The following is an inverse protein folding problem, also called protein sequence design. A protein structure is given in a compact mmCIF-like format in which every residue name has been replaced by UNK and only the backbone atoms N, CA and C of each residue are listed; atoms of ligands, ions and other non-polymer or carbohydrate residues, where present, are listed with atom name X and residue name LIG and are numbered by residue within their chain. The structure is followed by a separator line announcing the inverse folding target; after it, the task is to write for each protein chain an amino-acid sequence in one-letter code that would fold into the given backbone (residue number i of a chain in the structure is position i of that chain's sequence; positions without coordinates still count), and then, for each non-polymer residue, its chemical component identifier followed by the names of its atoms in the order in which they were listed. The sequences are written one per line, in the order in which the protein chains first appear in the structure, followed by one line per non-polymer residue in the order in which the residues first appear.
data_IF_266185335527
#
_entry.id   IF_266185335527
#
_cell.length_a   1.000
_cell.length_b   1.000
_cell.length_c   1.000
_cell.angle_alpha   90.00
_cell.angle_beta   90.00
_cell.angle_gamma   90.00
#
_symmetry.space_group_name_H-M   'P 1'
#
loop_
_entity.id
_entity.type
_entity.pdbx_description
1 polymer ?
#
# COMPACT_ATOMS: atom_id res chain seq x y z
N UNK A 1 -7.09 15.07 4.11
CA UNK A 1 -6.53 14.28 2.38
C UNK A 1 -5.85 15.47 1.14
N UNK A 2 -5.22 14.69 0.03
CA UNK A 2 -4.54 15.19 -0.95
C UNK A 2 -5.65 15.77 -2.02
N UNK A 3 -6.90 15.57 -1.46
CA UNK A 3 -7.84 16.41 -2.49
C UNK A 3 -8.93 17.24 -1.53
N UNK A 4 -8.51 17.49 -0.17
CA UNK A 4 -9.06 17.93 0.18
C UNK A 4 -9.98 19.64 0.47
N UNK A 5 -10.54 20.19 0.00
CA UNK A 5 -11.47 21.36 -0.74
C UNK A 5 -10.59 21.84 -1.91
N UNK A 6 -10.13 20.73 -2.25
CA UNK A 6 -9.39 21.18 -4.27
C UNK A 6 -8.09 21.71 -3.43
N UNK A 7 -7.12 20.97 -2.48
CA UNK A 7 -6.18 21.34 -1.82
C UNK A 7 -5.02 20.22 -2.01
N UNK A 8 -4.23 20.31 -2.65
CA UNK A 8 -3.11 19.05 -2.90
C UNK A 8 -2.21 18.71 -1.21
N UNK A 9 -2.49 17.40 -0.71
CA UNK A 9 -1.19 17.76 0.44
C UNK A 9 -0.51 16.37 0.51
N UNK A 10 0.44 16.23 1.63
CA UNK A 10 0.93 14.57 1.94
C UNK A 10 2.12 14.48 1.16
N UNK A 11 2.39 12.95 1.11
CA UNK A 11 4.21 13.11 0.71
C UNK A 11 4.33 13.00 -0.46
N UNK A 12 3.14 12.56 -1.57
CA UNK A 12 2.94 12.69 -3.44
C UNK A 12 2.75 14.13 -3.86
N UNK A 13 2.05 14.95 -2.72
CA UNK A 13 1.63 16.49 -3.32
C UNK A 13 2.37 17.12 -4.88
N UNK A 14 3.44 16.52 -5.35
CA UNK A 14 4.04 17.22 -6.11
C UNK A 14 3.48 16.75 -7.62
N UNK A 15 3.50 15.23 -7.56
CA UNK A 15 2.58 14.15 -8.71
C UNK A 15 1.30 13.95 -8.72
N UNK A 16 0.51 14.51 -7.65
CA UNK A 16 -0.85 14.33 -7.64
C UNK A 16 -1.16 15.96 -8.94
N UNK A 17 -2.40 15.70 -9.14
CA UNK A 17 -2.86 16.84 -9.88
C UNK A 17 -4.50 16.78 -9.55
N UNK A 18 -4.85 18.54 -10.18
CA UNK A 18 -6.64 18.49 -9.52
C UNK A 18 -7.84 17.34 -9.98
N UNK A 19 -8.73 16.99 -9.37
CA UNK A 19 -9.44 16.03 -9.71
C UNK A 19 -10.36 16.70 -11.13
N UNK A 20 -10.03 17.58 -11.59
CA UNK A 20 -10.89 18.51 -12.39
C UNK A 20 -9.96 17.94 -13.37
N UNK A 21 -8.59 17.24 -13.59
CA UNK A 21 -7.69 17.06 -14.99
C UNK A 21 -7.83 15.26 -15.12
N UNK A 22 -8.32 14.89 -14.06
CA UNK A 22 -7.83 13.48 -13.80
C UNK A 22 -8.78 12.68 -15.01
N UNK A 23 -10.14 12.82 -15.07
CA UNK A 23 -10.79 12.68 -17.02
C UNK A 23 -10.41 12.41 -17.74
N UNK A 24 -9.50 13.79 -18.10
CA UNK A 24 -8.59 14.26 -19.51
C UNK A 24 -7.03 13.53 -19.55
N UNK A 25 -6.53 13.31 -18.42
CA UNK A 25 -5.18 12.56 -18.10
C UNK A 25 -5.96 10.81 -18.34
N UNK A 26 -6.88 10.18 -17.58
CA UNK A 26 -7.93 9.10 -18.33
C UNK A 26 -7.49 8.76 -19.92
N UNK A 27 -7.91 9.59 -20.38
CA UNK A 27 -8.57 9.65 -21.34
C UNK A 27 -7.41 9.30 -22.76
N UNK A 28 -6.65 9.94 -22.13
CA UNK A 28 -4.89 10.25 -22.62
C UNK A 28 -4.36 8.89 -22.39
N UNK A 29 -4.78 8.51 -21.12
CA UNK A 29 -3.41 7.09 -20.75
C UNK A 29 -4.28 6.03 -20.94
N UNK A 30 -5.70 6.02 -21.11
CA UNK A 30 -6.54 4.74 -21.60
C UNK A 30 -6.29 3.33 -22.18
N UNK A 31 -5.42 3.52 -23.69
CA UNK A 31 -5.36 2.61 -24.33
C UNK A 31 -3.69 2.13 -23.43
N UNK A 32 -2.90 2.80 -22.89
CA UNK A 32 -1.74 2.15 -22.33
C UNK A 32 -2.31 1.58 -21.13
N UNK A 33 -3.37 1.59 -20.26
CA UNK A 33 -3.62 1.36 -19.03
C UNK A 33 -4.50 -0.24 -19.03
N UNK A 34 -5.29 0.12 -20.13
CA UNK A 34 -6.06 -1.57 -20.84
C UNK A 34 -5.00 -2.43 -21.33
N UNK A 35 -3.91 -1.96 -22.18
CA UNK A 35 -3.24 -2.98 -22.63
C UNK A 35 -2.32 -3.65 -21.25
N UNK A 36 -1.89 -3.03 -20.47
CA UNK A 36 -1.42 -3.58 -19.31
C UNK A 36 -1.98 -4.31 -18.44
N UNK A 37 -3.48 -3.98 -17.99
CA UNK A 37 -4.64 -4.52 -17.48
C UNK A 37 -4.26 -5.86 -18.04
N UNK A 38 -4.83 -5.79 -19.65
CA UNK A 38 -4.84 -7.11 -20.02
C UNK A 38 -3.24 -8.29 -19.59
N UNK A 39 -2.62 -7.34 -19.88
CA UNK A 39 -1.25 -8.13 -19.62
C UNK A 39 -1.41 -8.47 -18.20
N UNK A 40 -1.67 -8.32 -17.73
CA UNK A 40 -1.55 -8.62 -15.68
C UNK A 40 -2.99 -9.43 -15.92
N UNK A 41 -4.14 -9.30 -16.33
CA UNK A 41 -4.98 -10.24 -15.91
C UNK A 41 -4.69 -12.13 -16.93
N UNK A 42 -3.83 -11.63 -17.81
CA UNK A 42 -3.68 -13.00 -19.02
C UNK A 42 -2.11 -13.44 -18.21
N UNK A 43 -1.56 -12.97 -16.88
CA UNK A 43 -0.29 -13.66 -16.52
C UNK A 43 0.82 -13.25 -17.13
N UNK A 44 0.70 -12.80 -18.26
CA UNK A 44 1.71 -12.08 -19.00
C UNK A 44 2.70 -11.23 -18.09
N UNK A 45 2.13 -10.35 -17.58
CA UNK A 45 3.16 -9.36 -16.45
C UNK A 45 2.51 -9.69 -15.26
N UNK A 46 4.02 -9.91 -14.33
CA UNK A 46 4.04 -9.89 -12.96
C UNK A 46 3.02 -8.73 -12.43
N UNK A 47 2.65 -8.58 -10.94
CA UNK A 47 2.58 -7.10 -10.53
C UNK A 47 3.33 -6.69 -10.11
N UNK A 48 4.60 -6.88 -9.98
CA UNK A 48 5.77 -6.08 -9.76
C UNK A 48 5.76 -5.33 -11.27
N UNK A 49 5.60 -6.05 -12.60
CA UNK A 49 6.31 -5.45 -13.83
C UNK A 49 4.69 -4.26 -14.16
N UNK A 50 3.53 -4.51 -13.57
CA UNK A 50 2.89 -3.96 -14.19
C UNK A 50 2.51 -2.36 -13.13
N UNK A 51 3.15 -2.43 -11.65
CA UNK A 51 3.23 -1.47 -11.04
C UNK A 51 4.49 -0.78 -11.60
N UNK A 52 5.54 -1.57 -12.03
CA UNK A 52 6.47 -0.56 -12.53
C UNK A 52 5.86 0.26 -14.19
N UNK A 53 5.55 -0.34 -14.53
CA UNK A 53 4.63 0.42 -15.82
C UNK A 53 3.99 1.30 -15.46
N UNK A 54 3.21 1.34 -14.97
CA UNK A 54 2.06 2.09 -14.05
C UNK A 54 3.07 3.59 -13.47
N UNK A 55 3.84 3.26 -12.97
CA UNK A 55 4.64 4.38 -12.39
C UNK A 55 5.30 5.07 -13.21
N UNK A 56 5.98 4.56 -14.41
CA UNK A 56 6.61 5.26 -15.40
C UNK A 56 5.63 5.96 -16.20
N UNK A 57 4.91 5.60 -16.39
CA UNK A 57 3.43 6.00 -17.11
C UNK A 57 2.81 7.38 -16.60
N UNK A 58 2.72 7.10 -15.53
CA UNK A 58 2.24 8.69 -14.21
C UNK A 58 3.24 9.41 -14.13
N UNK A 59 4.28 9.11 -13.80
CA UNK A 59 5.40 9.97 -13.77
C UNK A 59 5.81 10.73 -15.27
N UNK A 60 6.29 9.79 -16.13
CA UNK A 60 6.27 10.50 -17.67
C UNK A 60 5.01 11.95 -17.72
N UNK A 61 3.83 11.58 -17.48
CA UNK A 61 2.22 12.42 -17.64
C UNK A 61 2.39 13.54 -17.25
N UNK A 62 2.90 13.20 -15.68
CA UNK A 62 2.60 14.17 -14.98
C UNK A 62 3.55 15.10 -14.79
N UNK A 63 5.07 14.62 -15.08
CA UNK A 63 6.20 15.21 -14.92
C UNK A 63 6.81 15.72 -16.12
N UNK A 64 6.44 17.16 -16.58
CA UNK A 64 7.21 17.42 -17.72
C UNK A 64 8.94 17.67 -17.84
N UNK A 65 9.03 17.24 -16.77
CA UNK A 65 10.60 17.77 -16.60
C UNK A 65 11.84 16.95 -15.87
N UNK A 66 12.55 15.51 -16.14
CA UNK A 66 13.08 15.01 -15.81
C UNK A 66 12.25 14.05 -14.02
N UNK A 67 11.04 13.41 -14.76
CA UNK A 67 10.38 12.67 -13.91
C UNK A 67 11.60 11.55 -13.56
N UNK A 68 12.86 11.48 -13.73
CA UNK A 68 13.76 10.43 -12.85
C UNK A 68 14.85 10.92 -13.14
N UNK A 69 15.36 11.06 -11.59
CA UNK A 69 16.64 12.08 -10.99
C UNK A 69 17.99 10.71 -11.21
N UNK A 70 18.86 11.62 -11.58
CA UNK A 70 20.20 11.12 -11.44
C UNK A 70 20.48 10.58 -10.21
N UNK A 71 21.37 10.35 -9.86
CA UNK A 71 22.53 9.10 -8.47
C UNK A 71 24.00 9.88 -9.16
N UNK A 72 24.08 11.09 -9.41
CA UNK A 72 25.96 10.91 -10.07
C UNK A 72 26.38 10.16 -11.42
N UNK A 73 25.24 9.44 -11.94
CA UNK A 73 25.49 8.77 -12.47
C UNK A 73 24.48 8.39 -14.13
N UNK A 74 24.71 8.02 -15.45
CA UNK A 74 23.52 8.08 -16.34
C UNK A 74 22.53 7.10 -16.27
N UNK A 75 21.24 7.44 -16.45
CA UNK A 75 20.14 6.88 -16.06
C UNK A 75 20.34 5.47 -17.00
N UNK A 76 20.02 4.38 -16.21
CA UNK A 76 19.65 3.26 -16.87
C UNK A 76 18.83 2.79 -17.96
N UNK A 77 18.69 1.76 -18.67
CA UNK A 77 17.69 1.37 -19.49
C UNK A 77 16.31 1.00 -19.08
N UNK A 78 15.33 2.06 -19.11
CA UNK A 78 14.19 1.60 -18.09
C UNK A 78 13.70 0.15 -18.65
N UNK A 79 13.90 -0.46 -19.64
CA UNK A 79 13.38 -1.70 -20.17
C UNK A 79 14.56 -3.12 -19.68
N UNK A 80 15.25 -2.59 -18.75
CA UNK A 80 15.96 -2.51 -17.50
C UNK A 80 15.09 -2.73 -16.39
N UNK A 81 14.37 -3.21 -15.71
CA UNK A 81 13.42 -2.58 -14.64
C UNK A 81 14.38 -2.70 -13.12
N UNK A 82 14.79 -3.77 -13.09
CA UNK A 82 15.86 -4.05 -12.04
C UNK A 82 16.81 -3.02 -11.56
N UNK A 83 17.78 -2.93 -13.29
CA UNK A 83 19.06 -1.76 -12.73
C UNK A 83 18.14 -0.59 -12.61
N UNK A 84 17.42 0.12 -13.24
CA UNK A 84 16.66 1.48 -13.53
C UNK A 84 16.19 1.19 -12.13
N UNK A 85 15.33 0.61 -11.07
CA UNK A 85 14.59 0.71 -9.85
C UNK A 85 15.99 0.90 -9.20
N UNK A 86 17.07 0.09 -8.97
CA UNK A 86 17.71 0.01 -8.03
C UNK A 86 18.88 1.80 -8.25
N UNK A 87 19.29 2.13 -8.67
CA UNK A 87 19.66 3.52 -9.43
C UNK A 87 19.09 4.61 -9.48
N UNK A 88 17.84 4.73 -9.80
CA UNK A 88 16.66 6.23 -9.87
C UNK A 88 16.70 6.35 -9.01
N UNK A 89 16.14 7.71 -8.75
CA UNK A 89 14.70 8.35 -7.65
C UNK A 89 13.92 8.61 -8.70
N UNK A 90 12.61 8.62 -7.82
CA UNK A 90 11.10 9.27 -9.13
C UNK A 90 11.43 10.64 -8.34
N UNK A 91 10.77 11.44 -9.04
CA UNK A 91 10.58 13.12 -8.90
C UNK A 91 9.42 13.28 -7.76
N UNK A 92 9.14 13.57 -6.97
CA UNK A 92 8.30 14.11 -6.15
C UNK A 92 7.67 13.18 -5.30
N UNK A 93 8.43 11.56 -5.09
CA UNK A 93 7.68 10.47 -4.33
C UNK A 93 8.92 10.13 -3.58
N UNK A 94 8.89 10.03 -2.22
CA UNK A 94 9.54 9.47 -0.92
C UNK A 94 10.17 8.22 -2.29
N UNK A 95 12.01 7.80 -1.08
CA UNK A 95 12.17 6.88 -1.67
C UNK A 95 12.20 5.00 -1.24
N UNK A 96 10.79 5.24 -0.52
CA UNK A 96 9.78 4.23 0.34
C UNK A 96 9.58 3.23 -1.15
N UNK A 97 8.96 4.11 -2.11
CA UNK A 97 7.89 3.56 -2.43
C UNK A 97 9.12 2.62 -4.13
N UNK A 98 10.34 3.62 -4.27
CA UNK A 98 11.02 2.89 -5.50
C UNK A 98 11.74 1.83 -4.74
N UNK A 99 12.11 1.61 -3.53
CA UNK A 99 12.72 1.08 -2.92
C UNK A 99 11.89 -0.42 -2.54
N UNK A 100 10.44 -0.31 -2.14
CA UNK A 100 9.90 -1.56 -1.86
C UNK A 100 9.46 -2.12 -3.32
N UNK A 101 9.29 -0.80 -4.21
CA UNK A 101 8.68 -1.54 -5.36
C UNK A 101 10.19 -2.85 -6.73
N UNK A 102 11.92 -2.05 -6.57
CA UNK A 102 12.34 -2.97 -6.57
C UNK A 102 12.52 -4.22 -5.90
N UNK A 103 12.73 -4.40 -4.44
CA UNK A 103 12.67 -5.26 -3.62
C UNK A 103 11.49 -6.33 -3.92
N UNK A 104 10.01 -5.64 -4.10
CA UNK A 104 9.29 -6.68 -4.89
C UNK A 104 9.86 -7.40 -6.31
N UNK A 105 10.38 -6.54 -6.86
CA UNK A 105 10.77 -6.73 -8.30
C UNK A 105 11.82 -7.63 -8.45
N UNK A 106 12.86 -7.75 -7.65
CA UNK A 106 13.66 -8.55 -7.14
C UNK A 106 13.20 -10.02 -6.55
N UNK A 107 12.21 -10.18 -5.91
CA UNK A 107 11.19 -11.46 -5.05
C UNK A 107 11.89 -11.24 -3.98
N UNK A 108 12.50 -10.47 -3.14
CA UNK A 108 13.01 -10.33 -1.82
C UNK A 108 11.66 -10.10 -0.80
N UNK A 109 10.74 -9.16 -1.29
CA UNK A 109 9.40 -8.67 -0.27
C UNK A 109 8.40 -9.34 -1.10
N UNK A 110 7.58 -9.71 -0.71
CA UNK A 110 6.71 -10.83 -0.66
C UNK A 110 5.00 -9.60 -0.76
N UNK A 111 5.23 -9.05 -1.54
CA UNK A 111 4.09 -7.78 -1.88
C UNK A 111 3.42 -8.45 -2.93
N UNK A 112 1.70 -8.50 -3.07
CA UNK A 112 1.07 -8.90 -4.30
C UNK A 112 -0.11 -7.65 -4.33
N UNK A 113 -0.12 -7.81 -6.24
CA UNK A 113 -0.86 -6.43 -6.75
C UNK A 113 -2.10 -7.07 -6.79
N UNK A 114 -3.22 -6.18 -5.99
CA UNK A 114 -4.69 -6.55 -6.34
C UNK A 114 -5.68 -5.75 -6.55
N UNK A 115 -6.78 -5.63 -7.18
CA UNK A 115 -7.80 -4.94 -7.28
C UNK A 115 -8.81 -4.74 -7.20
N UNK A 116 -9.27 -5.60 -6.14
CA UNK A 116 -10.27 -5.54 -5.19
C UNK A 116 -9.72 -4.45 -3.87
N UNK A 117 -10.73 -4.07 -3.35
CA UNK A 117 -10.73 -3.67 -1.61
C UNK A 117 -10.56 -4.82 -0.71
N UNK A 118 -9.62 -5.38 -0.23
CA UNK A 118 -10.12 -6.40 0.75
C UNK A 118 -10.34 -6.04 2.04
N UNK A 119 -11.25 -6.93 2.82
CA UNK A 119 -11.60 -6.87 4.57
C UNK A 119 -10.64 -6.94 5.13
N UNK A 120 -10.88 -6.05 6.40
CA UNK A 120 -10.00 -6.16 7.44
C UNK A 120 -9.76 -7.84 7.93
N UNK A 121 -10.60 -8.78 7.58
CA UNK A 121 -9.96 -9.88 8.22
C UNK A 121 -9.32 -10.37 7.26
N UNK A 122 -9.59 -10.16 5.94
CA UNK A 122 -8.42 -10.87 4.46
C UNK A 122 -7.28 -10.14 4.97
N UNK A 123 -7.15 -9.05 5.32
CA UNK A 123 -6.08 -8.14 5.55
C UNK A 123 -5.38 -8.67 6.84
N UNK A 124 -6.06 -9.06 7.84
CA UNK A 124 -5.08 -10.02 9.05
C UNK A 124 -4.49 -11.05 8.35
N UNK A 125 -5.53 -11.63 7.65
CA UNK A 125 -4.65 -13.16 6.99
C UNK A 125 -3.49 -13.07 6.46
N UNK A 126 -3.48 -12.30 5.70
CA UNK A 126 -2.12 -11.87 4.65
C UNK A 126 -1.37 -11.34 5.19
N UNK A 127 -1.37 -10.94 6.16
CA UNK A 127 -0.26 -10.00 6.80
C UNK A 127 0.31 -11.09 8.17
N UNK A 128 -0.35 -11.74 8.48
CA UNK A 128 -0.29 -13.19 9.29
C UNK A 128 0.86 -13.88 8.71
N UNK A 129 0.79 -13.99 7.23
CA UNK A 129 1.63 -15.26 6.58
C UNK A 129 2.79 -14.24 5.92
N UNK A 130 3.20 -12.54 6.23
CA UNK A 130 4.02 -11.88 5.74
C UNK A 130 4.01 -11.13 4.74
N UNK A 131 2.67 -11.06 3.61
CA UNK A 131 2.32 -10.78 2.49
C UNK A 131 1.61 -9.24 3.06
N UNK A 132 2.09 -8.73 1.90
CA UNK A 132 1.81 -7.09 1.87
C UNK A 132 0.73 -7.09 -0.12
N UNK A 133 -0.20 -6.08 0.42
CA UNK A 133 -1.37 -5.75 -0.92
C UNK A 133 -0.59 -4.34 -1.62
N UNK A 134 -0.23 -3.97 -2.87
CA UNK A 134 -0.71 -3.12 -3.63
C UNK A 134 -1.57 -3.06 -4.36
N UNK A 135 -2.78 -2.19 -4.09
CA UNK A 135 -3.72 -1.83 -4.89
C UNK A 135 -4.29 -0.89 -6.00
N UNK A 136 -4.33 -1.76 -7.21
CA UNK A 136 -4.79 -0.54 -8.18
C UNK A 136 -6.80 -0.34 -8.32
N UNK A 137 -7.16 0.12 -8.13
CA UNK A 137 -8.60 0.11 -8.80
C UNK A 137 -8.29 0.68 -10.55
N UNK A 138 -8.46 -0.21 -11.41
CA UNK A 138 -8.29 -0.29 -12.91
C UNK A 138 -9.98 0.63 -13.22
N UNK A 139 -11.02 0.51 -12.71
CA UNK A 139 -11.80 1.26 -12.53
C UNK A 139 -11.52 2.92 -12.36
N UNK A 140 -11.19 3.60 -11.52
CA UNK A 140 -10.78 4.49 -11.17
C UNK A 140 -9.58 5.14 -11.92
N UNK A 141 -8.44 3.98 -11.81
CA UNK A 141 -7.96 4.72 -12.77
C UNK A 141 -8.00 4.87 -14.60
N UNK A 142 -9.07 4.03 -14.81
CA UNK A 142 -9.54 4.02 -16.34
C UNK A 142 -10.46 5.29 -17.10
N UNK A 143 -11.58 5.55 -15.59
CA UNK A 143 -12.89 6.23 -15.22
C UNK A 143 -11.87 8.14 -15.30
N UNK A 144 -10.92 7.94 -14.55
CA UNK A 144 -9.90 9.30 -13.72
C UNK A 144 -11.06 10.17 -12.79
N UNK A 145 -10.93 9.08 -11.62
CA UNK A 145 -12.11 9.42 -10.53
C UNK A 145 -11.18 9.14 -9.59
N UNK A 146 -11.52 9.42 -8.29
CA UNK A 146 -10.96 9.50 -7.31
C UNK A 146 -11.77 7.79 -6.34
N UNK A 147 -10.52 7.54 -5.66
CA UNK A 147 -10.77 6.09 -4.71
C UNK A 147 -11.22 6.72 -3.60
N UNK A 148 -12.14 6.46 -3.15
CA UNK A 148 -13.43 7.21 -1.63
C UNK A 148 -13.84 8.44 -2.04
N UNK A 149 -13.10 8.97 -2.91
CA UNK A 149 -13.37 10.21 -3.40
C UNK A 149 -12.53 11.16 -2.09
N UNK A 150 -10.86 10.22 -2.29
CA UNK A 150 -9.61 10.53 -1.44
C UNK A 150 -8.06 11.07 -1.83
N UNK A 151 -8.45 9.67 -2.98
CA UNK A 151 -7.03 10.20 -3.91
C UNK A 151 -6.99 9.74 -5.19
N UNK A 152 -6.46 9.99 -6.05
CA UNK A 152 -6.30 8.94 -7.61
C UNK A 152 -5.97 7.35 -7.57
N UNK A 153 -6.29 6.89 -8.38
CA UNK A 153 -5.81 5.57 -8.49
C UNK A 153 -4.11 5.50 -8.95
N UNK A 154 -3.77 6.32 -8.82
CA UNK A 154 -1.99 5.98 -9.03
C UNK A 154 -1.45 6.64 -7.46
N UNK A 155 -1.82 7.68 -6.66
CA UNK A 155 -1.52 7.85 -5.56
C UNK A 155 -1.97 6.89 -4.48
N UNK A 156 -2.66 6.13 -4.72
CA UNK A 156 -3.51 5.05 -3.79
C UNK A 156 -2.28 3.67 -3.66
N UNK A 157 -2.16 3.58 -4.75
CA UNK A 157 -0.77 2.26 -4.97
C UNK A 157 0.01 2.67 -4.62
N UNK A 158 1.14 4.22 -4.75
CA UNK A 158 2.14 4.64 -4.08
C UNK A 158 1.94 4.57 -2.71
N UNK A 159 0.86 4.79 -2.10
CA UNK A 159 0.61 4.82 -0.78
C UNK A 159 0.69 3.15 -0.16
N UNK A 160 0.08 2.48 -1.04
CA UNK A 160 0.55 1.14 -0.42
C UNK A 160 1.64 0.22 -0.73
N UNK A 161 2.53 0.92 -1.46
CA UNK A 161 3.77 0.79 -1.65
C UNK A 161 4.76 1.46 -0.45
N UNK A 162 4.53 2.88 -0.04
CA UNK A 162 5.09 3.32 1.16
C UNK A 162 4.55 2.72 2.45
N UNK A 163 3.26 1.54 2.45
CA UNK A 163 3.23 1.04 3.56
C UNK A 163 3.95 -0.54 3.58
N UNK A 164 4.28 -1.17 2.39
CA UNK A 164 5.10 -2.08 2.21
C UNK A 164 5.95 -2.02 2.24
N UNK A 165 7.01 -0.75 2.09
CA UNK A 165 8.46 -0.44 3.33
C UNK A 165 8.28 -0.54 4.06
N UNK A 166 7.13 0.44 4.85
CA UNK A 166 7.30 0.32 6.70
C UNK A 166 7.24 -1.09 6.92
N UNK A 167 6.74 -2.13 6.04
CA UNK A 167 6.32 -3.63 7.09
C UNK A 167 7.39 -4.47 6.89
N UNK A 168 7.86 -3.89 5.88
CA UNK A 168 9.62 -5.31 5.71
C UNK A 168 10.59 -4.45 6.12
N UNK A 169 10.75 -2.95 6.45
CA UNK A 169 12.06 -2.43 6.77
C UNK A 169 12.28 -3.30 8.35
N UNK A 170 13.90 -3.08 8.09
CA UNK A 170 14.26 -4.21 9.29
C UNK A 170 14.40 -3.23 10.96
N UNK A 171 14.35 -2.06 10.75
CA UNK A 171 13.62 -1.45 11.87
C UNK A 171 12.27 -1.25 12.64
N UNK A 172 11.04 -2.27 11.77
CA UNK A 172 10.36 -2.03 12.20
C UNK A 172 9.55 -3.54 12.44
N UNK A 173 11.00 -4.45 12.78
CA UNK A 173 9.88 -5.68 13.32
C UNK A 173 9.73 -6.39 12.47
N UNK A 174 9.88 -6.87 11.16
CA UNK A 174 8.99 -7.39 10.41
C UNK A 174 8.33 -8.91 11.15
N UNK A 175 9.13 -9.34 11.79
CA UNK A 175 8.83 -11.17 12.26
C UNK A 175 7.68 -10.74 13.44
N UNK A 176 8.34 -9.37 14.51
CA UNK A 176 7.14 -9.36 14.90
C UNK A 176 6.05 -8.56 14.67
N UNK A 177 5.83 -7.87 13.59
CA UNK A 177 4.85 -7.89 12.89
C UNK A 177 4.15 -8.78 12.63
N UNK A 178 4.73 -9.91 12.06
CA UNK A 178 3.73 -11.10 11.57
C UNK A 178 3.48 -12.03 12.44
N UNK A 179 4.28 -12.00 13.64
CA UNK A 179 3.38 -12.35 14.72
C UNK A 179 2.24 -11.91 15.47
N UNK A 180 2.28 -10.95 15.83
CA UNK A 180 1.60 -9.90 16.17
C UNK A 180 0.13 -10.07 15.40
N UNK A 181 0.10 -10.33 14.09
CA UNK A 181 -1.22 -10.65 13.36
C UNK A 181 -1.41 -12.10 13.44
N UNK A 182 -0.40 -12.90 13.18
CA UNK A 182 -1.14 -14.24 13.42
C UNK A 182 -1.68 -14.51 14.97
N UNK A 183 -1.22 -13.72 15.61
CA UNK A 183 -1.70 -13.87 17.47
C UNK A 183 -3.35 -13.34 17.29
N UNK A 184 -3.71 -12.06 16.55
CA UNK A 184 -5.25 -11.66 16.24
C UNK A 184 -5.86 -12.60 15.84
N UNK A 185 -4.88 -13.64 14.77
CA UNK A 185 -5.98 -14.37 13.65
C UNK A 185 -6.19 -15.33 14.33
N UNK A 186 -5.09 -15.92 15.16
CA UNK A 186 -5.39 -17.34 16.20
C UNK A 186 -6.68 -16.88 16.86
N UNK A 187 -6.48 -16.12 17.79
CA UNK A 187 -7.74 -15.42 18.51
C UNK A 187 -8.91 -14.70 17.96
N UNK A 188 -9.18 -14.40 16.89
CA UNK A 188 -10.32 -14.33 16.62
C UNK A 188 -11.44 -14.27 16.41
N UNK A 189 -12.09 -15.65 16.50
CA UNK A 189 -12.97 -16.68 16.85
C UNK A 189 -13.04 -15.70 18.36
N UNK A 190 -12.56 -15.54 18.96
CA UNK A 190 -12.85 -15.61 20.41
C UNK A 190 -13.62 -14.13 20.62
N UNK A 191 -12.75 -13.43 19.79
CA UNK A 191 -13.49 -11.83 19.54
C UNK A 191 -15.00 -11.32 18.84
N UNK A 192 -15.45 -12.51 18.27
CA UNK A 192 -17.15 -12.23 17.14
C UNK A 192 -17.87 -12.07 17.88
N UNK A 193 -18.02 -12.41 19.37
CA UNK A 193 -19.28 -12.25 20.18
C UNK A 193 -19.11 -10.17 20.92
N UNK A 194 -18.21 -10.00 20.57
CA UNK A 194 -18.07 -8.75 21.11
C UNK A 194 -17.74 -7.70 19.34
N UNK A 195 -17.53 -8.18 19.54
CA UNK A 195 -17.58 -7.28 17.35
C UNK A 195 -19.00 -7.19 17.26
N UNK A 196 -19.49 -8.24 17.41
CA UNK A 196 -21.20 -8.19 16.88
C UNK A 196 -21.82 -7.42 18.63
N UNK A 197 -21.68 -6.95 19.58
CA UNK A 197 -22.39 -6.13 20.16
C UNK A 197 -22.00 -4.90 20.67
N UNK A 198 -20.57 -4.82 20.60
CA UNK A 198 -19.71 -3.31 20.57
C UNK A 198 -19.40 -3.26 19.22
N UNK A 199 -20.20 -2.02 18.45
CA UNK A 199 -20.29 -1.07 17.19
C UNK A 199 -18.85 -0.37 17.05
N UNK A 200 -18.46 -0.02 18.33
CA UNK A 200 -16.87 1.13 18.50
C UNK A 200 -15.94 0.09 18.62
N UNK A 201 -16.45 -0.61 19.48
CA UNK A 201 -15.07 -2.13 19.31
C UNK A 201 -14.88 -2.57 18.22
N UNK A 202 -15.48 -2.75 17.60
CA UNK A 202 -15.37 -3.34 16.27
C UNK A 202 -14.89 -2.76 15.26
N UNK A 203 -14.97 -1.54 15.05
CA UNK A 203 -14.32 -0.27 14.37
C UNK A 203 -13.05 -0.03 14.55
N UNK A 204 -12.64 -0.13 15.64
CA UNK A 204 -11.38 0.14 16.43
C UNK A 204 -10.56 -1.36 16.31
N UNK A 205 -10.93 -2.49 16.25
CA UNK A 205 -10.79 -4.14 15.93
C UNK A 205 -10.26 -4.21 14.37
N UNK A 206 -11.18 -3.38 13.72
CA UNK A 206 -11.32 -3.38 12.01
C UNK A 206 -9.52 -2.64 11.88
N UNK A 207 -9.80 -1.04 12.92
CA UNK A 207 -8.85 -0.67 12.60
C UNK A 207 -7.07 -1.12 12.53
N UNK A 208 -7.32 -1.79 13.60
CA UNK A 208 -5.71 -2.84 14.30
C UNK A 208 -5.35 -3.53 13.14
N UNK A 209 -6.32 -4.50 13.04
CA UNK A 209 -6.01 -5.40 12.12
C UNK A 209 -5.94 -5.40 10.89
N UNK A 210 -5.53 -4.15 10.19
CA UNK A 210 -5.76 -3.46 9.21
C UNK A 210 -4.58 -2.62 8.83
N UNK A 211 -4.09 -2.34 10.12
CA UNK A 211 -3.10 -1.15 10.17
C UNK A 211 -1.51 -1.68 9.40
N UNK A 212 -1.18 -0.73 8.84
CA UNK A 212 -0.02 -1.20 7.72
C UNK A 212 1.00 -0.69 7.58
N UNK A 213 1.48 0.13 8.66
CA UNK A 213 2.38 1.28 9.15
C UNK A 213 3.06 1.30 10.25
N UNK A 214 2.65 0.21 10.97
CA UNK A 214 2.92 0.46 12.85
C UNK A 214 3.92 -0.73 13.41
N UNK A 215 5.04 0.33 14.18
CA UNK A 215 5.82 -1.38 14.81
C UNK A 215 4.59 -2.24 15.97
N UNK A 216 5.66 -3.22 15.86
CA UNK A 216 4.56 -4.69 16.78
C UNK A 216 4.13 -3.81 18.25
N UNK A 217 5.14 -3.12 18.68
CA UNK A 217 4.84 -2.05 20.17
C UNK A 217 3.75 -1.52 20.61
N UNK A 218 3.56 -0.65 19.42
CA UNK A 218 2.32 0.10 19.19
C UNK A 218 1.03 -0.40 18.64
N UNK A 219 1.12 -1.41 18.05
CA UNK A 219 0.02 -2.41 17.53
C UNK A 219 -0.43 -2.93 19.43
N UNK A 220 0.65 -3.55 19.91
CA UNK A 220 0.12 -4.54 20.86
C UNK A 220 -0.16 -3.31 22.10
N UNK A 221 0.17 -1.89 22.32
CA UNK A 221 -0.41 -1.18 22.93
C UNK A 221 -1.62 -0.51 22.47
N UNK A 222 -2.07 -0.31 21.23
CA UNK A 222 -3.03 -0.24 20.44
C UNK A 222 -3.93 -1.27 20.82
N UNK A 223 -3.67 -2.26 20.94
CA UNK A 223 -4.90 -3.35 21.11
C UNK A 223 -4.95 -3.39 22.41
N UNK A 224 -4.48 -3.98 23.32
CA UNK A 224 -4.53 -3.72 24.61
C UNK A 224 -5.57 -2.18 25.23
N UNK A 225 -5.11 -1.59 24.68
CA UNK A 225 -6.05 0.10 25.15
C UNK A 225 -7.43 -0.11 24.67
N UNK A 226 -7.88 -0.79 23.50
CA UNK A 226 -9.17 -0.87 23.28
C UNK A 226 -9.88 -1.99 23.50
N UNK A 227 -8.93 -3.15 23.58
CA UNK A 227 -9.52 -4.61 24.73
C UNK A 227 -10.15 -3.84 26.26
N UNK A 228 -9.48 -3.05 26.76
CA UNK A 228 -9.46 -2.74 28.13
C UNK A 228 -10.80 -1.42 28.32
N UNK A 229 -10.89 -0.92 26.84
CA UNK A 229 -12.12 0.22 26.85
C UNK A 229 -13.38 -0.69 26.92
N UNK A 230 -13.44 -1.86 25.95
CA UNK A 230 -14.40 -2.74 25.91
C UNK A 230 -14.70 -3.35 26.64
N UNK A 231 -13.88 -3.70 28.30
CA UNK A 231 -14.27 -4.71 29.23
C UNK A 231 -13.52 -6.21 29.29
N UNK A 232 -13.09 -6.54 27.56
CA UNK A 232 -12.53 -7.62 27.59
C UNK A 232 -11.46 -7.50 28.70
N UNK A 233 -11.35 -9.01 29.03
CA UNK A 233 -10.26 -9.59 30.25
C UNK A 233 -8.92 -9.33 29.19
N UNK A 234 -7.92 -8.50 29.64
CA UNK A 234 -6.07 -9.31 29.24
C UNK A 234 -5.76 -9.78 30.33
N UNK A 235 -5.60 -10.97 29.77
CA UNK A 235 -5.11 -12.48 30.20
C UNK A 235 -3.48 -11.87 30.08
N UNK A 236 -2.72 -11.00 30.83
CA UNK A 236 -1.04 -11.71 30.74
C UNK A 236 -0.93 -12.64 30.83
N UNK A 237 -0.48 -13.56 29.45
CA UNK A 237 0.35 -14.64 29.75
C UNK A 237 1.59 -14.44 31.09
N UNK A 238 1.63 -14.75 32.20
CA UNK A 238 2.61 -15.02 32.61
C UNK A 238 3.92 -15.95 32.14
N UNK A 239 5.21 -14.44 31.89
CA UNK A 239 6.33 -15.28 31.17
C UNK A 239 6.45 -16.38 31.86
N UNK A 240 6.47 -18.18 31.25
CA UNK A 240 7.32 -19.10 31.64
C UNK A 240 8.04 -18.71 31.27
N UNK A 241 8.88 -18.74 32.84
CA UNK A 241 10.11 -18.71 33.28
C UNK A 241 11.15 -20.09 31.99
#
# INVERSE_FOLDING_TARGET
MPHENGRIYGSFKKICIPESLLPNEALELTSKLSEIKVKWETGTLSGSEVTYQIVLLYLERRVKRHPFLRMGQKLPNRNSSKEFLELVRFYGMPDTVRYALWKWHIGEWNIQLINFNPSSLEMLETQSKGIRYATISWEHALNGTLVEGKRDAFEHLLHDLAHAYMFFREDYDFEGQKKFFQTMLDEYEEYENYLDKDSVFRQKFEYCISDMNSHPAHLSAYWNAIRKEAGIPIHTAEFKI
#
